data_IF_331998782616
#
_entry.id   IF_331998782616
#
_cell.length_a   1.000
_cell.length_b   1.000
_cell.length_c   1.000
_cell.angle_alpha   90.00
_cell.angle_beta   90.00
_cell.angle_gamma   90.00
#
_symmetry.space_group_name_H-M   'P 1'
#
loop_
_entity.id
_entity.type
_entity.pdbx_description
1 polymer ?
#
# COMPACT_ATOMS: atom_id res chain seq x y z
N UNK A 1 -10.41 9.33 -0.20
CA UNK A 1 -10.37 8.24 0.47
C UNK A 1 -8.82 8.16 0.65
N UNK A 2 -8.60 7.52 1.46
CA UNK A 2 -7.31 6.75 2.11
C UNK A 2 -6.75 5.69 1.73
N UNK A 3 -6.13 4.90 1.05
CA UNK A 3 -5.27 3.34 0.82
C UNK A 3 -3.73 3.75 0.94
N UNK A 4 -3.18 4.73 0.87
CA UNK A 4 -2.18 4.83 1.20
C UNK A 4 -1.35 4.86 2.79
N UNK A 5 -1.74 3.78 3.29
CA UNK A 5 -1.77 3.79 4.79
C UNK A 5 -2.96 3.27 5.03
N UNK A 6 -3.49 3.32 6.67
CA UNK A 6 -4.40 2.60 7.31
C UNK A 6 -5.89 3.10 6.47
N UNK A 7 -6.61 2.08 6.07
CA UNK A 7 -7.85 2.51 4.98
C UNK A 7 -8.73 3.11 5.79
N UNK A 8 -8.92 4.20 5.53
CA UNK A 8 -10.27 5.43 5.93
C UNK A 8 -10.81 6.26 4.88
N UNK A 9 -12.26 6.40 5.49
CA UNK A 9 -13.13 7.10 4.53
C UNK A 9 -13.40 8.32 5.29
N UNK A 10 -13.90 8.95 4.73
CA UNK A 10 -14.60 10.56 4.64
C UNK A 10 -15.46 10.56 3.85
N UNK A 11 -17.31 10.96 4.39
CA UNK A 11 -18.05 11.02 3.43
C UNK A 11 -18.73 12.59 4.17
N UNK A 12 -19.71 12.70 2.86
CA UNK A 12 -20.74 13.95 3.17
C UNK A 12 -22.12 13.97 3.20
N UNK A 13 -22.25 12.28 3.25
CA UNK A 13 -23.40 11.66 2.93
C UNK A 13 -24.12 11.55 4.74
N UNK A 14 -24.83 10.12 4.72
CA UNK A 14 -25.16 9.90 5.91
C UNK A 14 -24.70 8.38 6.40
N UNK A 15 -23.33 9.08 7.92
CA UNK A 15 -23.08 7.83 8.40
C UNK A 15 -23.20 6.84 8.77
N UNK A 16 -24.76 7.24 9.40
CA UNK A 16 -25.46 5.67 10.62
C UNK A 16 -26.19 4.75 8.72
N UNK A 17 -25.95 5.22 7.99
CA UNK A 17 -26.33 3.91 6.75
C UNK A 17 -25.50 2.75 6.60
N UNK A 18 -24.19 3.05 7.12
CA UNK A 18 -23.16 2.05 7.33
C UNK A 18 -22.66 1.66 8.52
N UNK A 19 -23.35 2.21 9.90
CA UNK A 19 -23.17 2.19 11.03
C UNK A 19 -22.63 0.76 11.62
N UNK A 20 -24.12 0.11 10.83
CA UNK A 20 -23.98 -1.76 11.80
C UNK A 20 -22.81 -2.40 10.68
N UNK A 21 -22.14 -1.95 10.16
CA UNK A 21 -20.91 -2.91 9.07
C UNK A 21 -19.71 -2.03 8.82
N UNK A 22 -19.56 -0.90 9.13
CA UNK A 22 -18.49 -0.20 8.43
C UNK A 22 -17.64 -0.87 7.57
N UNK A 23 -16.92 -1.31 8.44
CA UNK A 23 -15.33 -1.43 7.44
C UNK A 23 -15.63 -3.05 6.35
N UNK A 24 -16.74 -3.14 6.35
CA UNK A 24 -17.36 -4.07 4.99
C UNK A 24 -18.02 -2.87 3.73
N UNK A 25 -18.40 -1.57 4.45
CA UNK A 25 -18.39 -0.71 2.95
C UNK A 25 -17.23 -0.16 2.98
N UNK A 26 -16.49 -0.05 3.79
CA UNK A 26 -15.00 0.79 3.22
C UNK A 26 -14.39 -0.43 2.52
N UNK A 27 -14.12 -1.66 2.46
CA UNK A 27 -13.49 -2.56 1.20
C UNK A 27 -14.53 -2.32 0.11
N UNK A 28 -16.07 -2.33 0.28
CA UNK A 28 -16.67 -2.00 -1.11
C UNK A 28 -16.68 -0.81 -1.63
N UNK A 29 -16.06 0.26 -1.18
CA UNK A 29 -15.88 1.66 -1.76
C UNK A 29 -14.30 1.40 -2.40
N UNK A 30 -13.88 0.73 -1.44
CA UNK A 30 -12.30 0.78 -1.77
C UNK A 30 -12.35 -0.07 -3.39
N UNK A 31 -12.82 -1.02 -3.48
CA UNK A 31 -12.68 -1.88 -4.78
C UNK A 31 -13.22 -1.05 -5.93
N UNK A 32 -14.36 -0.13 -5.58
CA UNK A 32 -15.29 0.75 -6.14
C UNK A 32 -14.13 1.66 -6.89
N UNK A 33 -13.53 2.63 -6.14
CA UNK A 33 -12.56 4.13 -5.86
C UNK A 33 -11.48 3.25 -6.92
N UNK A 34 -11.13 1.95 -7.21
CA UNK A 34 -9.69 1.48 -7.99
C UNK A 34 -10.35 1.09 -8.98
N UNK A 35 -11.09 0.80 -9.31
CA UNK A 35 -12.55 0.60 -10.59
C UNK A 35 -12.62 1.77 -11.65
N UNK A 36 -12.09 2.79 -11.80
CA UNK A 36 -12.75 4.00 -12.36
C UNK A 36 -13.27 4.29 -13.50
N UNK A 37 -13.25 3.32 -14.09
CA UNK A 37 -13.98 2.81 -15.58
C UNK A 37 -15.31 2.11 -14.89
N UNK A 38 -15.85 1.64 -14.06
CA UNK A 38 -16.96 1.37 -13.62
C UNK A 38 -16.88 -0.14 -13.55
N UNK A 39 -17.50 -0.81 -12.47
CA UNK A 39 -17.70 -2.24 -12.31
C UNK A 39 -19.59 -2.71 -12.85
N UNK A 40 -19.49 -3.87 -13.46
CA UNK A 40 -21.11 -4.77 -13.26
C UNK A 40 -21.49 -4.86 -11.75
N UNK A 41 -22.65 -4.78 -11.13
CA UNK A 41 -22.93 -5.63 -9.82
C UNK A 41 -22.41 -7.11 -9.45
N UNK A 42 -23.06 -7.63 -10.85
CA UNK A 42 -22.32 -9.42 -11.23
C UNK A 42 -20.58 -9.21 -11.09
N UNK A 43 -19.62 -8.59 -11.45
CA UNK A 43 -18.15 -8.44 -10.80
C UNK A 43 -17.84 -8.38 -9.37
N UNK A 44 -18.60 -6.90 -9.35
CA UNK A 44 -18.81 -6.66 -7.84
C UNK A 44 -18.99 -7.74 -6.62
N UNK A 45 -19.72 -8.57 -7.10
CA UNK A 45 -20.88 -9.73 -6.14
C UNK A 45 -19.35 -10.82 -6.17
N UNK A 46 -19.22 -11.15 -7.68
CA UNK A 46 -17.91 -12.13 -7.20
C UNK A 46 -16.93 -11.66 -6.62
N UNK A 47 -15.99 -10.82 -6.53
CA UNK A 47 -15.21 -10.02 -5.99
C UNK A 47 -15.69 -9.76 -4.52
N UNK A 48 -16.56 -9.91 -3.85
CA UNK A 48 -16.95 -9.56 -2.87
C UNK A 48 -17.50 -10.99 -2.17
N UNK A 49 -17.26 -12.20 -2.99
CA UNK A 49 -18.10 -13.14 -2.45
C UNK A 49 -19.37 -12.88 -1.98
N UNK A 50 -20.03 -12.64 -2.74
CA UNK A 50 -21.79 -12.44 -1.91
C UNK A 50 -22.65 -12.63 -3.26
N UNK A 51 -23.91 -12.54 -3.17
CA UNK A 51 -25.03 -12.42 -4.56
C UNK A 51 -25.18 -11.08 -5.20
N UNK A 52 -25.48 -11.34 -6.29
CA UNK A 52 -25.60 -10.08 -6.99
C UNK A 52 -26.61 -8.65 -6.87
N UNK A 53 -28.24 -9.75 -5.88
CA UNK A 53 -29.20 -9.18 -5.55
C UNK A 53 -28.11 -7.95 -4.37
N UNK A 54 -27.23 -8.70 -3.09
CA UNK A 54 -27.11 -8.11 -2.08
C UNK A 54 -25.93 -6.63 -2.76
N UNK A 55 -25.11 -6.93 -3.68
CA UNK A 55 -24.09 -5.99 -4.02
C UNK A 55 -25.21 -4.91 -4.79
N UNK A 56 -26.35 -4.96 -5.35
CA UNK A 56 -27.06 -3.98 -5.48
C UNK A 56 -27.73 -2.82 -4.11
N UNK A 57 -28.18 -3.96 -3.50
CA UNK A 57 -28.60 -3.36 -2.15
C UNK A 57 -27.55 -2.72 -1.35
N UNK A 58 -26.75 -2.98 -1.16
CA UNK A 58 -25.32 -2.53 -0.93
C UNK A 58 -24.75 -1.34 -1.24
N UNK A 59 -24.81 -0.85 -2.89
CA UNK A 59 -24.33 -0.38 -3.48
C UNK A 59 -25.69 1.44 -3.19
N UNK A 60 -26.73 1.11 -2.53
CA UNK A 60 -27.95 1.65 -2.71
C UNK A 60 -27.57 2.43 -1.02
N UNK A 61 -26.86 1.33 0.08
CA UNK A 61 -26.79 1.96 1.03
C UNK A 61 -25.29 2.90 0.74
N UNK A 62 -23.99 2.49 0.52
CA UNK A 62 -23.02 3.15 -0.27
C UNK A 62 -23.43 4.71 -0.85
N UNK A 63 -24.15 4.83 -2.06
CA UNK A 63 -24.61 5.94 -2.35
C UNK A 63 -25.34 7.03 -1.25
N UNK A 64 -26.71 6.24 -0.17
CA UNK A 64 -26.58 7.57 0.87
C UNK A 64 -25.27 7.80 1.77
N UNK A 65 -24.40 6.52 1.95
CA UNK A 65 -23.69 7.22 2.61
C UNK A 65 -22.78 7.83 2.33
N UNK A 66 -22.27 8.19 0.87
CA UNK A 66 -21.14 8.76 0.21
C UNK A 66 -21.88 10.87 -0.15
N UNK A 67 -23.23 10.92 0.11
CA UNK A 67 -24.06 11.68 -0.49
C UNK A 67 -23.82 12.31 -2.06
N UNK A 68 -23.96 13.82 -1.99
CA UNK A 68 -24.07 13.90 -3.05
C UNK A 68 -22.70 15.85 -3.15
N UNK A 69 -22.67 15.72 -4.71
CA UNK A 69 -21.58 16.71 -4.35
C UNK A 69 -22.21 18.10 -3.94
N UNK A 70 -21.61 19.35 -3.78
CA UNK A 70 -21.98 20.77 -3.98
C UNK A 70 -22.88 21.18 -4.78
N UNK A 71 -22.91 20.42 -6.57
CA UNK A 71 -23.86 20.52 -7.32
C UNK A 71 -24.88 19.60 -7.46
N UNK A 72 -25.36 19.20 -6.08
CA UNK A 72 -26.37 17.79 -6.36
C UNK A 72 -26.56 16.48 -7.23
N UNK A 73 -25.07 16.74 -7.62
CA UNK A 73 -25.02 15.47 -8.30
C UNK A 73 -24.32 13.80 -7.30
N UNK A 74 -24.67 12.77 -7.62
CA UNK A 74 -24.69 11.90 -6.45
C UNK A 74 -23.40 11.42 -6.87
N UNK A 75 -22.24 11.15 -6.03
CA UNK A 75 -21.20 10.74 -6.05
C UNK A 75 -21.01 9.28 -6.44
N UNK A 76 -21.51 8.27 -6.07
CA UNK A 76 -22.05 7.07 -6.77
C UNK A 76 -23.59 7.29 -7.83
N UNK A 77 -23.22 7.73 -8.97
CA UNK A 77 -24.85 7.63 -9.59
C UNK A 77 -25.53 6.22 -9.58
N UNK A 78 -26.65 6.24 -10.42
CA UNK A 78 -27.70 4.64 -10.11
C UNK A 78 -26.60 4.15 -12.02
N UNK A 79 -26.47 3.13 -12.17
CA UNK A 79 -26.18 1.90 -12.94
C UNK A 79 -26.72 2.52 -14.53
N UNK A 80 -28.51 2.42 -14.36
CA UNK A 80 -28.93 3.19 -15.19
C UNK A 80 -28.90 4.08 -15.55
N UNK A 81 -27.88 5.38 -15.38
CA UNK A 81 -28.04 6.92 -15.46
C UNK A 81 -26.49 6.44 -16.62
N UNK A 82 -25.39 5.13 -16.39
CA UNK A 82 -24.49 5.29 -17.07
C UNK A 82 -24.61 4.26 -18.44
N UNK A 83 -25.74 3.94 -18.76
CA UNK A 83 -26.02 2.78 -19.31
C UNK A 83 -25.85 3.76 -20.76
N UNK A 84 -25.19 2.47 -21.63
CA UNK A 84 -25.23 2.80 -23.49
C UNK A 84 -25.49 2.06 -23.66
N UNK A 85 -26.43 1.84 -25.18
CA UNK A 85 -26.98 0.89 -25.57
C UNK A 85 -25.73 -0.20 -26.56
N UNK A 86 -25.84 -1.63 -26.03
CA UNK A 86 -24.85 -2.85 -25.66
C UNK A 86 -23.68 -2.49 -24.51
N UNK A 87 -23.70 -1.86 -24.28
CA UNK A 87 -22.68 -1.83 -22.55
C UNK A 87 -23.25 -2.25 -21.59
N UNK A 88 -23.09 -3.32 -20.51
CA UNK A 88 -24.00 -3.72 -19.35
C UNK A 88 -23.83 -2.79 -18.55
N UNK A 89 -24.91 -1.77 -17.49
CA UNK A 89 -24.55 -1.20 -16.97
C UNK A 89 -23.52 -1.49 -15.60
N UNK A 90 -22.87 0.03 -15.43
CA UNK A 90 -21.68 -0.07 -14.53
C UNK A 90 -21.52 0.90 -13.77
N UNK A 91 -21.32 0.63 -12.44
CA UNK A 91 -21.62 1.41 -11.06
C UNK A 91 -19.80 2.32 -11.07
N UNK A 92 -19.68 3.40 -11.91
CA UNK A 92 -18.48 4.04 -11.46
C UNK A 92 -18.87 5.37 -10.30
N UNK A 93 -17.53 5.53 -9.40
CA UNK A 93 -17.85 6.66 -8.54
C UNK A 93 -17.33 7.86 -9.52
N UNK A 94 -18.27 8.93 -8.73
CA UNK A 94 -18.15 10.57 -10.20
C UNK A 94 -17.40 11.42 -9.09
N UNK A 95 -16.11 11.85 -8.93
CA UNK A 95 -15.96 12.89 -7.98
C UNK A 95 -15.52 12.80 -6.62
N UNK A 96 -15.14 11.51 -6.33
CA UNK A 96 -14.55 10.77 -4.76
C UNK A 96 -12.89 10.56 -5.16
N UNK A 97 -12.03 11.54 -4.56
CA UNK A 97 -10.75 11.94 -4.31
C UNK A 97 -10.26 10.20 -3.93
N UNK A 98 -9.46 9.49 -4.01
CA UNK A 98 -8.37 8.65 -3.47
C UNK A 98 -7.18 8.92 -3.77
N UNK A 99 -6.26 8.92 -2.78
CA UNK A 99 -4.80 9.10 -2.49
C UNK A 99 -4.05 8.16 -3.55
N UNK A 100 -4.25 6.98 -3.88
CA UNK A 100 -3.58 5.97 -4.96
C UNK A 100 -3.71 6.29 -5.86
N UNK A 101 -4.58 6.67 -6.61
CA UNK A 101 -4.98 7.39 -8.11
C UNK A 101 -4.01 8.81 -8.34
N UNK A 102 -4.41 9.67 -7.08
CA UNK A 102 -3.88 10.47 -7.10
C UNK A 102 -2.24 10.56 -6.95
N UNK A 103 -1.91 9.55 -6.34
CA UNK A 103 -0.39 9.12 -6.57
C UNK A 103 0.50 8.73 -7.50
N UNK A 104 -0.72 8.04 -8.36
CA UNK A 104 -0.27 7.33 -9.56
C UNK A 104 -0.29 8.29 -10.49
N UNK A 105 -1.48 9.57 -10.94
CA UNK A 105 -1.09 10.71 -11.54
C UNK A 105 -0.06 11.44 -11.27
N UNK A 106 0.79 11.86 -10.03
CA UNK A 106 1.90 12.38 -9.85
C UNK A 106 2.96 11.83 -9.86
N UNK A 107 3.32 10.50 -9.47
CA UNK A 107 4.42 9.91 -10.08
C UNK A 107 4.55 10.18 -11.49
N UNK A 108 3.38 9.44 -12.57
CA UNK A 108 3.57 9.19 -13.57
C UNK A 108 4.00 10.62 -14.51
N UNK A 109 2.89 11.47 -13.80
CA UNK A 109 3.64 13.03 -14.53
C UNK A 109 5.09 13.54 -14.33
N UNK A 110 5.33 13.05 -12.60
CA UNK A 110 6.86 13.22 -12.33
C UNK A 110 8.04 12.75 -13.29
N UNK A 111 7.82 11.34 -13.35
CA UNK A 111 8.73 10.59 -14.16
C UNK A 111 8.88 11.09 -15.21
N UNK A 112 7.70 11.13 -16.18
CA UNK A 112 7.87 12.00 -17.37
C UNK A 112 8.30 13.16 -17.66
N UNK A 113 8.69 13.96 -16.90
CA UNK A 113 8.86 15.29 -16.70
C UNK A 113 10.60 15.23 -16.13
N UNK A 114 11.27 14.14 -15.83
CA UNK A 114 12.78 14.01 -15.34
C UNK A 114 13.18 14.91 -13.85
N UNK A 115 13.93 15.75 -14.33
CA UNK A 115 14.34 16.57 -12.95
C UNK A 115 13.26 17.54 -12.60
N UNK A 116 12.60 17.89 -13.99
CA UNK A 116 11.20 18.92 -13.41
C UNK A 116 10.09 18.71 -13.20
N UNK A 117 10.24 17.08 -13.09
CA UNK A 117 9.22 16.63 -12.26
C UNK A 117 9.29 16.21 -10.36
N UNK A 118 10.34 16.90 -10.13
CA UNK A 118 10.31 16.63 -8.82
C UNK A 118 9.10 16.83 -8.00
N UNK A 119 8.45 18.55 -7.98
CA UNK A 119 7.76 18.71 -7.57
C UNK A 119 6.49 17.84 -7.64
N UNK A 120 6.63 17.10 -8.35
CA UNK A 120 4.96 16.24 -8.57
C UNK A 120 5.49 14.70 -7.44
N UNK A 121 6.74 14.30 -7.57
CA UNK A 121 7.34 13.08 -6.53
C UNK A 121 7.10 13.46 -5.24
N UNK A 122 7.63 14.47 -4.81
CA UNK A 122 7.29 15.03 -3.27
C UNK A 122 6.18 15.69 -3.22
N UNK A 123 4.70 16.15 -3.68
CA UNK A 123 3.67 15.73 -3.60
C UNK A 123 2.79 14.61 -3.51
N UNK A 124 3.69 13.77 -4.45
CA UNK A 124 3.00 11.91 -3.99
C UNK A 124 3.24 11.07 -2.47
N UNK A 125 4.45 11.62 -2.15
CA UNK A 125 5.05 11.25 -1.16
C UNK A 125 3.81 12.05 0.34
N UNK A 126 3.85 13.30 0.12
CA UNK A 126 2.96 13.53 0.94
C UNK A 126 1.15 12.82 1.25
N UNK A 127 0.90 12.35 0.42
CA UNK A 127 -0.26 11.44 0.29
C UNK A 127 -0.27 10.40 1.06
N UNK A 128 1.26 9.83 1.49
CA UNK A 128 1.74 8.13 1.90
C UNK A 128 1.36 8.55 3.59
N UNK A 129 1.11 7.84 4.16
CA UNK A 129 0.49 8.41 5.76
C UNK A 129 0.91 6.82 6.23
N UNK A 130 1.61 6.18 6.09
CA UNK A 130 2.24 4.63 6.11
C UNK A 130 1.92 3.47 5.06
N UNK A 131 2.38 2.28 5.65
CA UNK A 131 2.07 0.86 4.88
C UNK A 131 0.94 1.17 4.25
N UNK A 132 0.78 0.74 2.51
CA UNK A 132 -0.41 0.69 1.74
C UNK A 132 -1.52 -0.36 2.44
N UNK A 133 -2.57 -0.15 2.39
CA UNK A 133 -3.55 -1.03 2.76
C UNK A 133 -3.65 -1.80 4.36
N UNK A 134 -3.39 -0.55 5.50
CA UNK A 134 -3.14 -1.44 6.84
C UNK A 134 -4.86 -0.85 7.44
N UNK A 135 -4.68 -1.75 8.10
CA UNK A 135 -6.66 -1.87 9.12
C UNK A 135 -7.67 -2.42 8.14
N UNK A 136 -7.34 -3.39 7.24
CA UNK A 136 -8.34 -3.98 6.69
C UNK A 136 -9.03 -5.18 7.63
N UNK A 137 -10.62 -5.09 6.92
CA UNK A 137 -11.18 -6.04 7.93
C UNK A 137 -10.93 -7.21 7.83
N UNK A 138 -11.36 -7.94 8.79
CA UNK A 138 -10.97 -9.57 8.94
C UNK A 138 -11.95 -10.07 7.85
N UNK A 139 -11.37 -11.66 6.87
CA UNK A 139 -12.06 -11.96 6.25
C UNK A 139 -12.69 -11.35 5.19
N UNK A 140 -12.29 -10.09 4.46
CA UNK A 140 -11.93 -9.48 3.47
C UNK A 140 -10.70 -9.04 2.71
N UNK A 141 -11.22 -8.61 1.36
CA UNK A 141 -10.04 -7.98 0.84
C UNK A 141 -9.13 -9.01 -0.09
N UNK A 142 -10.35 -9.81 -0.51
CA UNK A 142 -9.58 -11.19 -1.21
C UNK A 142 -8.95 -10.61 -2.72
N UNK A 143 -9.55 -10.02 -2.97
CA UNK A 143 -9.56 -9.74 -4.79
C UNK A 143 -8.27 -8.40 -4.67
N UNK A 144 -7.80 -7.90 -3.31
CA UNK A 144 -6.66 -7.21 -3.18
C UNK A 144 -5.30 -8.07 -2.82
N UNK A 145 -5.67 -9.22 -1.69
CA UNK A 145 -4.41 -10.11 -1.03
C UNK A 145 -3.98 -11.42 -1.93
N UNK A 146 -5.49 -11.78 -3.11
CA UNK A 146 -5.01 -12.75 -3.43
C UNK A 146 -4.95 -12.30 -5.40
N UNK A 147 -5.57 -11.14 -5.58
CA UNK A 147 -5.72 -10.39 -7.04
C UNK A 147 -4.16 -10.21 -7.73
N UNK A 148 -4.13 -8.84 -8.16
CA UNK A 148 -3.09 -8.22 -8.37
C UNK A 148 -1.51 -7.65 -7.46
N UNK A 149 -2.07 -8.17 -5.92
CA UNK A 149 -1.25 -7.68 -4.91
C UNK A 149 -1.46 -6.15 -4.93
N UNK A 150 -1.90 -5.03 -5.31
CA UNK A 150 -1.79 -3.62 -5.48
C UNK A 150 -1.41 -3.42 -4.11
N UNK A 151 -1.34 -3.90 -3.14
CA UNK A 151 -0.76 -3.48 -1.91
C UNK A 151 0.58 -3.67 -1.41
N UNK A 152 1.45 -4.59 -2.49
CA UNK A 152 2.95 -4.80 -2.99
C UNK A 152 3.24 -3.95 -3.76
N UNK A 153 2.48 -3.81 -5.13
CA UNK A 153 2.44 -2.57 -5.90
C UNK A 153 2.97 -1.49 -5.83
N UNK A 154 2.18 -1.18 -4.67
CA UNK A 154 2.04 0.31 -4.13
C UNK A 154 2.96 0.52 -2.77
N UNK A 155 3.62 -0.86 -2.14
CA UNK A 155 4.61 -0.47 -1.64
C UNK A 155 5.62 -0.09 -2.30
N UNK A 156 6.62 -1.17 -3.39
CA UNK A 156 6.94 -0.59 -4.45
C UNK A 156 7.33 0.39 -4.92
N UNK A 157 6.41 0.83 -5.45
CA UNK A 157 5.75 1.99 -6.05
C UNK A 157 6.22 3.68 -4.97
N UNK A 158 5.75 3.45 -3.78
CA UNK A 158 6.17 4.63 -2.90
C UNK A 158 7.56 4.53 -2.46
N UNK A 159 8.24 2.96 -2.53
CA UNK A 159 9.83 3.04 -2.11
C UNK A 159 10.59 3.76 -3.44
N UNK A 160 10.10 3.36 -4.62
CA UNK A 160 10.81 4.10 -5.54
C UNK A 160 10.69 5.45 -6.07
N UNK A 161 9.53 5.91 -5.31
CA UNK A 161 9.29 7.11 -5.56
C UNK A 161 10.18 8.20 -4.51
N UNK A 162 10.16 7.30 -2.93
CA UNK A 162 10.92 8.17 -1.87
C UNK A 162 12.94 7.55 -1.89
N UNK A 163 12.77 6.80 -2.99
CA UNK A 163 14.53 6.54 -3.19
C UNK A 163 15.07 7.72 -4.08
N UNK A 164 14.32 8.01 -5.25
CA UNK A 164 14.19 9.46 -6.49
C UNK A 164 14.27 10.57 -5.38
N UNK A 165 13.42 10.77 -4.58
CA UNK A 165 13.31 12.10 -4.12
C UNK A 165 14.52 11.86 -2.89
N UNK A 166 15.10 11.33 -1.95
CA UNK A 166 15.78 11.24 -1.41
C UNK A 166 17.17 11.04 -2.20
N UNK A 167 17.36 10.34 -2.96
CA UNK A 167 18.67 10.84 -3.62
C UNK A 167 18.89 11.97 -4.30
N UNK A 168 17.78 12.58 -4.94
CA UNK A 168 17.78 14.05 -5.34
C UNK A 168 18.16 14.87 -4.00
N UNK A 169 17.47 14.97 -2.47
CA UNK A 169 17.74 15.73 -1.52
C UNK A 169 18.89 15.50 -1.06
N UNK A 170 19.93 14.87 -1.23
CA UNK A 170 20.81 14.37 -0.76
C UNK A 170 21.74 15.08 -1.43
N UNK A 171 22.02 14.91 -3.14
CA UNK A 171 22.83 15.32 -4.33
C UNK A 171 22.53 17.25 -4.09
N UNK A 172 21.83 17.45 -3.57
CA UNK A 172 21.75 19.05 -3.44
C UNK A 172 21.41 19.82 -2.19
N UNK A 173 22.25 19.09 -1.17
CA UNK A 173 22.12 19.06 0.70
C UNK A 173 20.58 19.47 1.18
N UNK A 174 19.98 19.20 0.44
CA UNK A 174 18.54 19.42 1.24
C UNK A 174 18.06 17.83 2.04
N UNK A 175 18.53 18.44 3.35
CA UNK A 175 18.65 17.45 4.34
C UNK A 175 17.31 16.96 4.70
N UNK A 176 16.43 18.22 4.81
CA UNK A 176 14.86 18.12 5.48
C UNK A 176 14.29 17.61 4.30
N UNK A 177 14.48 17.78 3.06
CA UNK A 177 13.79 16.29 2.57
C UNK A 177 13.58 15.49 2.42
N UNK A 178 15.49 15.20 2.41
CA UNK A 178 16.05 14.01 1.98
C UNK A 178 15.34 12.78 3.63
N UNK A 179 15.60 13.54 4.89
CA UNK A 179 14.79 12.72 6.06
C UNK A 179 13.20 12.73 5.46
N UNK A 180 12.39 13.83 5.17
CA UNK A 180 11.11 13.53 5.07
C UNK A 180 10.60 12.09 4.06
N UNK A 181 11.39 12.19 3.02
CA UNK A 181 11.26 11.34 1.92
C UNK A 181 11.84 10.14 2.33
N UNK A 182 12.98 9.94 3.30
CA UNK A 182 13.11 8.47 3.09
C UNK A 182 12.46 7.83 4.61
N UNK A 183 11.65 8.89 5.85
CA UNK A 183 10.96 8.30 5.97
C UNK A 183 10.15 7.56 5.89
N UNK A 184 9.41 8.65 4.91
CA UNK A 184 8.37 8.23 4.09
C UNK A 184 8.38 6.87 3.93
N UNK A 185 9.36 6.36 2.28
CA UNK A 185 9.42 4.95 2.51
C UNK A 185 9.84 4.06 3.12
N UNK A 186 10.39 4.25 4.14
CA UNK A 186 10.46 3.71 5.05
C UNK A 186 9.33 3.15 6.17
N UNK A 187 8.16 4.11 6.29
CA UNK A 187 7.07 3.76 6.77
C UNK A 187 5.83 3.24 6.08
N UNK A 188 6.90 3.40 4.46
CA UNK A 188 5.61 2.75 3.61
C UNK A 188 6.11 1.23 3.33
N UNK A 189 7.30 0.77 3.29
CA UNK A 189 8.11 -0.65 3.57
C UNK A 189 8.85 -0.96 4.63
N UNK A 190 8.68 -1.14 5.60
CA UNK A 190 9.57 -1.28 6.97
C UNK A 190 10.56 -2.22 6.53
N UNK A 191 10.32 -3.12 6.15
CA UNK A 191 11.70 -4.11 5.86
C UNK A 191 11.86 -4.27 4.13
N UNK A 192 11.54 -3.20 3.42
CA UNK A 192 12.42 -3.16 2.43
C UNK A 192 14.16 -2.26 2.41
N UNK A 193 14.64 -3.10 1.71
CA UNK A 193 16.01 -2.76 1.78
C UNK A 193 16.57 -1.38 1.28
N UNK A 194 16.22 -1.16 0.17
CA UNK A 194 16.56 0.08 -0.56
C UNK A 194 15.77 1.18 0.34
N UNK A 195 14.64 1.50 1.44
CA UNK A 195 14.43 1.88 2.00
C UNK A 195 15.22 2.36 2.95
N UNK A 196 15.67 1.17 4.01
CA UNK A 196 16.40 1.16 4.88
C UNK A 196 17.58 1.76 4.63
N UNK A 197 17.98 1.59 3.62
CA UNK A 197 19.16 1.96 3.15
C UNK A 197 19.14 3.58 2.72
N UNK A 198 18.69 4.06 1.83
CA UNK A 198 18.25 5.70 2.03
C UNK A 198 18.21 6.19 3.31
N UNK A 199 17.35 5.11 4.09
CA UNK A 199 17.67 6.12 5.48
C UNK A 199 18.98 6.05 6.57
N UNK A 200 19.59 5.15 6.24
CA UNK A 200 21.14 5.04 6.49
C UNK A 200 21.92 6.14 6.27
N UNK A 201 21.71 6.61 4.84
CA UNK A 201 23.03 7.62 3.97
C UNK A 201 21.88 8.59 4.31
N UNK A 202 20.81 9.05 4.68
CA UNK A 202 20.29 9.61 5.64
C UNK A 202 20.65 10.50 6.35
N UNK A 203 20.55 9.37 7.89
CA UNK A 203 20.85 9.11 9.34
C UNK A 203 22.46 9.88 9.25
N UNK A 204 23.52 9.18 8.43
CA UNK A 204 24.79 9.38 8.40
C UNK A 204 24.74 11.30 8.07
N UNK A 205 24.36 11.57 6.49
CA UNK A 205 23.96 13.02 6.27
C UNK A 205 24.12 13.83 7.02
N UNK A 206 22.90 13.99 7.95
CA UNK A 206 22.48 14.25 9.31
C UNK A 206 23.56 14.23 10.76
N UNK A 207 24.86 13.40 10.57
CA UNK A 207 25.78 13.52 11.51
C UNK A 207 24.86 12.30 12.71
N UNK A 208 24.37 11.47 12.24
CA UNK A 208 23.24 10.69 13.82
C UNK A 208 24.02 9.13 12.86
N UNK A 209 25.52 8.80 12.89
CA UNK A 209 25.78 7.74 12.37
C UNK A 209 26.26 6.45 13.67
N UNK A 210 25.68 6.74 14.86
CA UNK A 210 25.64 5.47 15.53
C UNK A 210 24.00 4.75 15.36
N UNK A 211 22.95 5.95 14.83
CA UNK A 211 21.71 5.03 14.49
C UNK A 211 21.47 4.79 13.33
N UNK A 212 22.63 5.38 11.98
CA UNK A 212 23.14 4.59 11.08
C UNK A 212 23.49 3.05 11.04
N UNK A 213 24.39 3.03 12.18
CA UNK A 213 25.04 2.09 11.59
C UNK A 213 24.37 0.59 12.83
N UNK A 214 23.00 0.66 13.72
CA UNK A 214 22.54 0.40 14.16
C UNK A 214 21.30 -0.29 13.05
N UNK A 215 20.73 0.71 12.63
CA UNK A 215 19.48 0.61 11.34
C UNK A 215 20.49 -0.26 10.23
N UNK A 216 21.52 -0.22 10.00
CA UNK A 216 22.43 -0.90 8.60
C UNK A 216 22.56 -2.48 9.42
N UNK A 217 23.08 -2.77 10.56
CA UNK A 217 23.18 -3.88 10.97
C UNK A 217 21.94 -4.48 11.22
N UNK A 218 21.02 -3.98 11.74
CA UNK A 218 19.49 -4.70 12.21
C UNK A 218 18.72 -5.10 11.04
N UNK A 219 18.91 -4.11 9.96
CA UNK A 219 17.71 -4.01 9.12
C UNK A 219 18.55 -4.76 7.75
N UNK A 220 19.79 -4.95 7.11
CA UNK A 220 20.36 -5.66 6.03
C UNK A 220 21.49 -6.89 6.45
N UNK A 221 22.30 -6.45 7.45
CA UNK A 221 23.58 -6.90 7.32
C UNK A 221 23.10 -8.40 8.20
N UNK A 222 22.31 -8.46 9.38
CA UNK A 222 21.59 -9.62 10.36
C UNK A 222 20.26 -9.74 9.98
N UNK A 223 19.68 -9.31 8.57
CA UNK A 223 18.61 -9.90 8.20
C UNK A 223 18.23 -10.93 7.59
N UNK A 224 17.54 -12.29 7.95
CA UNK A 224 17.28 -13.15 7.28
C UNK A 224 16.03 -13.42 6.08
N UNK A 225 15.98 -13.16 4.96
CA UNK A 225 15.35 -12.90 4.03
C UNK A 225 14.65 -14.57 3.55
N UNK A 226 14.90 -15.57 4.13
CA UNK A 226 14.82 -17.17 3.56
C UNK A 226 13.74 -17.58 4.06
N UNK A 227 13.23 -17.30 5.40
CA UNK A 227 12.25 -17.49 6.65
C UNK A 227 12.70 -19.02 7.37
N UNK A 228 14.58 -19.16 6.98
CA UNK A 228 14.77 -20.37 7.10
C UNK A 228 15.59 -19.85 8.99
N UNK A 229 15.48 -21.04 9.80
CA UNK A 229 16.84 -20.95 10.88
C UNK A 229 17.64 -20.55 10.60
N UNK A 230 18.59 -20.06 11.24
CA UNK A 230 20.16 -19.94 11.11
C UNK A 230 20.81 -20.95 10.67
N UNK A 231 21.45 -21.47 9.99
CA UNK A 231 22.26 -22.42 8.98
C UNK A 231 22.77 -23.09 10.13
N UNK A 232 23.20 -22.88 10.78
CA UNK A 232 23.54 -23.00 12.42
C UNK A 232 22.97 -22.44 13.63
N UNK A 233 22.39 -23.29 14.37
CA UNK A 233 21.74 -22.98 15.49
C UNK A 233 23.16 -22.46 16.17
N UNK A 234 23.07 -21.19 16.84
CA UNK A 234 23.92 -20.72 17.86
C UNK A 234 24.28 -21.85 19.02
N UNK A 235 24.82 -21.86 20.09
CA UNK A 235 25.37 -23.13 20.83
C UNK A 235 24.56 -23.56 21.82
N UNK A 236 23.84 -22.16 22.30
CA UNK A 236 22.99 -21.76 23.59
C UNK A 236 21.70 -22.19 23.10
N UNK A 237 21.13 -22.09 21.98
CA UNK A 237 20.24 -22.61 21.22
C UNK A 237 19.96 -24.10 20.73
N UNK A 238 20.69 -24.53 19.93
CA UNK A 238 21.08 -25.94 20.06
C UNK A 238 20.75 -26.91 21.54
N UNK A 239 21.59 -26.03 22.63
CA UNK A 239 21.70 -26.48 23.83
C UNK A 239 19.77 -26.96 24.44
N UNK A 240 19.57 -25.81 23.73
CA UNK A 240 17.83 -25.85 24.38
C UNK A 240 16.69 -26.67 23.82
N UNK A 241 17.38 -26.71 22.68
CA UNK A 241 16.53 -27.18 21.27
C UNK A 241 16.17 -28.62 21.71
N UNK A 242 17.10 -29.23 22.32
CA UNK A 242 18.05 -31.11 22.32
C UNK A 242 17.92 -31.41 21.09
N UNK A 243 18.37 -30.49 19.99
CA UNK A 243 18.38 -30.87 18.65
C UNK A 243 20.41 -31.37 18.73
N UNK A 244 20.69 -32.22 18.81
CA UNK A 244 22.38 -32.28 18.79
C UNK A 244 22.69 -32.14 17.07
N UNK A 245 23.89 -31.35 17.28
CA UNK A 245 24.54 -30.68 16.11
C UNK A 245 24.63 -32.26 14.95
N UNK A 246 24.59 -32.32 13.84
CA UNK A 246 25.37 -33.87 12.87
C UNK A 246 26.44 -33.81 12.71
N UNK A 247 26.98 -34.92 13.40
CA UNK A 247 28.03 -35.62 13.78
C UNK A 247 29.11 -35.42 11.78
N UNK A 248 30.19 -35.07 12.36
CA UNK A 248 31.27 -34.92 10.39
C UNK A 248 31.01 -36.58 9.94
N UNK A 249 30.73 -35.90 8.90
CA UNK A 249 30.89 -37.32 7.99
C UNK A 249 31.99 -37.87 8.17
N UNK A 250 32.76 -39.33 8.49
CA UNK A 250 33.77 -39.65 7.58
C UNK A 250 34.28 -39.48 6.35
N UNK A 251 35.44 -38.55 6.04
CA UNK A 251 35.98 -39.47 5.05
C UNK A 251 36.16 -40.33 4.83
N UNK A 252 35.80 -40.88 3.36
CA UNK A 252 36.36 -42.32 2.59
C UNK A 252 37.39 -41.51 2.02
N UNK A 253 38.45 -42.63 2.27
CA UNK A 253 39.89 -42.64 1.12
C UNK A 253 39.22 -43.31 -0.16
N UNK A 254 39.44 -43.08 -0.83
CA UNK A 254 39.84 -44.31 -2.32
C UNK A 254 41.03 -44.02 -2.11
N UNK A 255 41.86 -45.31 -2.68
CA UNK A 255 43.18 -44.85 -3.44
C UNK A 255 42.91 -45.31 -4.93
#
# INVERSE_FOLDING_TARGET
MTLLGPVTVRTLGDATATAHRRPYYVEFLAYLALHSNGVTAEKLAEELCIRPQKARSDLSIIRKWLGQSRAGKPFLPRAQQTHQDGVPATYALDGVLCDLDLFRRLRARGQSRGAEGMADLIAALHLVSGEPFTDLRKDGWGWLLEGDRLDHIMTAAVVDVGHIVTTHALAVGDLDLADFASNVALAASPYDEVATLDRVAVDRAMGNVDDADARMRNGVSNRIDDGYGPIQLPPRTARLSGLDPPSPARRHRTG
#
